data_IF_494466627240
#
_entry.id   IF_494466627240
#
_cell.length_a   1.000
_cell.length_b   1.000
_cell.length_c   1.000
_cell.angle_alpha   90.00
_cell.angle_beta   90.00
_cell.angle_gamma   90.00
#
_symmetry.space_group_name_H-M   'P 1'
#
loop_
_entity.id
_entity.type
_entity.pdbx_description
1 polymer ?
#
# COMPACT_ATOMS: atom_id res chain seq x y z
N UNK A 1 -14.51 -45.05 35.15
CA UNK A 1 -14.10 -44.30 34.17
C UNK A 1 -14.26 -44.28 32.57
N UNK A 2 -15.27 -44.59 32.13
CA UNK A 2 -15.52 -45.06 30.69
C UNK A 2 -14.87 -43.69 29.65
N UNK A 3 -14.37 -43.99 28.84
CA UNK A 3 -13.64 -43.19 27.69
C UNK A 3 -14.19 -42.83 26.57
N UNK A 4 -15.20 -42.06 26.27
CA UNK A 4 -16.59 -42.66 25.23
C UNK A 4 -15.07 -41.80 23.88
N UNK A 5 -15.15 -42.92 22.84
CA UNK A 5 -14.02 -42.33 22.26
C UNK A 5 -15.82 -41.81 20.83
N UNK A 6 -15.19 -40.71 20.39
CA UNK A 6 -16.17 -40.01 19.67
C UNK A 6 -15.70 -40.99 17.84
N UNK A 7 -16.46 -41.58 17.50
CA UNK A 7 -16.27 -42.35 16.44
C UNK A 7 -15.72 -42.01 15.00
N UNK A 8 -14.59 -42.62 14.77
CA UNK A 8 -14.24 -41.97 13.09
C UNK A 8 -14.62 -40.97 12.39
N UNK A 9 -15.81 -41.63 11.96
CA UNK A 9 -17.23 -41.09 11.43
C UNK A 9 -17.34 -39.26 11.24
N UNK A 10 -17.61 -39.12 12.42
CA UNK A 10 -17.75 -37.95 12.97
C UNK A 10 -16.47 -37.04 12.89
N UNK A 11 -15.06 -37.17 13.12
CA UNK A 11 -14.19 -36.56 12.47
C UNK A 11 -13.97 -36.33 11.21
N UNK A 12 -14.56 -37.04 10.48
CA UNK A 12 -14.37 -36.63 8.75
C UNK A 12 -15.20 -35.61 8.16
N UNK A 13 -16.38 -35.27 9.14
CA UNK A 13 -17.17 -34.14 8.87
C UNK A 13 -16.95 -32.57 9.18
N UNK A 14 -15.45 -32.82 9.90
CA UNK A 14 -14.66 -31.20 10.17
C UNK A 14 -13.84 -30.61 9.01
N UNK A 15 -13.43 -31.76 7.70
CA UNK A 15 -12.46 -31.66 6.84
C UNK A 15 -13.45 -31.05 5.35
N UNK A 16 -14.18 -29.77 5.96
CA UNK A 16 -14.52 -29.09 4.82
C UNK A 16 -13.27 -28.35 4.22
N UNK A 17 -12.07 -28.80 3.39
CA UNK A 17 -11.68 -27.98 2.82
C UNK A 17 -12.26 -26.77 2.41
N UNK A 18 -11.71 -25.54 3.27
CA UNK A 18 -12.01 -24.31 2.58
C UNK A 18 -11.76 -24.12 1.57
N UNK A 19 -12.69 -24.25 0.35
CA UNK A 19 -11.85 -23.83 -1.06
C UNK A 19 -11.09 -22.38 -0.74
N UNK A 20 -9.80 -22.66 -0.80
CA UNK A 20 -9.18 -21.35 -0.44
C UNK A 20 -8.55 -21.16 -2.12
N UNK A 21 -9.16 -21.37 -3.20
CA UNK A 21 -9.31 -20.80 -5.04
C UNK A 21 -9.60 -19.15 -4.45
N UNK A 22 -8.55 -18.57 -4.95
CA UNK A 22 -8.54 -17.30 -5.48
C UNK A 22 -8.93 -16.77 -6.84
N UNK A 23 -9.29 -16.10 -6.77
CA UNK A 23 -9.68 -15.12 -8.48
C UNK A 23 -8.87 -13.73 -8.46
N UNK A 24 -8.50 -14.04 -9.55
CA UNK A 24 -7.61 -12.48 -10.36
C UNK A 24 -8.22 -11.87 -11.30
N UNK A 25 -8.99 -11.04 -10.92
CA UNK A 25 -9.09 -9.71 -12.30
C UNK A 25 -8.54 -8.79 -12.62
N UNK A 26 -8.52 -8.74 -13.46
CA UNK A 26 -7.59 -7.12 -14.50
C UNK A 26 -9.11 -6.09 -15.03
N UNK A 27 -8.60 -4.95 -14.66
CA UNK A 27 -9.76 -3.81 -15.41
C UNK A 27 -9.46 -2.40 -15.42
N UNK A 28 -9.89 -1.32 -16.06
CA UNK A 28 -9.42 -0.56 -16.13
C UNK A 28 -10.70 0.54 -16.14
N UNK A 29 -10.39 1.79 -15.28
CA UNK A 29 -11.93 2.78 -15.14
C UNK A 29 -10.96 4.04 -15.95
N UNK A 30 -11.67 4.75 -16.64
CA UNK A 30 -11.54 5.96 -16.79
C UNK A 30 -11.22 6.85 -15.53
N UNK A 31 -10.09 7.39 -15.82
CA UNK A 31 -9.99 8.89 -14.69
C UNK A 31 -10.83 10.14 -15.18
N UNK A 32 -10.48 11.14 -14.17
CA UNK A 32 -11.06 12.59 -14.27
C UNK A 32 -10.33 12.95 -15.39
N UNK A 33 -9.72 12.64 -15.84
CA UNK A 33 -8.59 13.26 -17.45
C UNK A 33 -8.99 12.35 -18.54
N UNK A 34 -9.42 12.63 -19.42
CA UNK A 34 -9.67 12.64 -21.08
C UNK A 34 -8.36 11.44 -21.21
N UNK A 35 -8.52 10.27 -21.92
CA UNK A 35 -7.44 9.59 -22.27
C UNK A 35 -6.52 8.63 -21.10
N UNK A 36 -6.83 9.08 -19.98
CA UNK A 36 -6.20 8.21 -19.24
C UNK A 36 -7.20 7.32 -18.20
N UNK A 37 -6.85 5.80 -18.35
CA UNK A 37 -7.51 4.61 -17.75
C UNK A 37 -6.35 4.31 -16.51
N UNK A 38 -6.85 4.16 -15.31
CA UNK A 38 -6.33 3.37 -14.40
C UNK A 38 -6.69 1.96 -14.37
N UNK A 39 -5.40 1.60 -13.93
CA UNK A 39 -5.76 0.06 -14.00
C UNK A 39 -5.92 -0.30 -12.41
N UNK A 40 -6.81 -1.52 -12.05
CA UNK A 40 -7.35 -2.24 -10.72
C UNK A 40 -7.01 -3.73 -11.19
N UNK A 41 -6.32 -4.23 -10.46
CA UNK A 41 -6.51 -5.46 -10.02
C UNK A 41 -6.93 -5.93 -8.87
N UNK A 42 -8.09 -6.82 -8.86
CA UNK A 42 -9.18 -7.21 -7.53
C UNK A 42 -8.66 -8.97 -7.31
N UNK A 43 -8.69 -9.30 -6.17
CA UNK A 43 -8.58 -10.97 -5.87
C UNK A 43 -9.25 -10.64 -4.36
N UNK A 44 -9.55 -12.10 -4.88
CA UNK A 44 -10.97 -12.54 -3.56
C UNK A 44 -11.12 -14.33 -3.76
N UNK A 45 -11.26 -14.96 -3.01
CA UNK A 45 -12.08 -15.95 -2.73
C UNK A 45 -12.72 -16.32 -3.44
N UNK A 46 -12.47 -17.45 -4.74
CA UNK A 46 -13.49 -17.74 -5.91
C UNK A 46 -14.64 -17.89 -5.27
N UNK A 47 -15.51 -18.42 -4.84
CA UNK A 47 -16.74 -19.03 -3.80
C UNK A 47 -17.31 -17.92 -3.01
N UNK A 48 -16.59 -16.45 -2.96
CA UNK A 48 -17.11 -15.34 -2.19
C UNK A 48 -17.86 -14.30 -3.55
N UNK A 49 -18.93 -14.21 -3.75
CA UNK A 49 -19.15 -13.09 -4.57
C UNK A 49 -19.18 -11.90 -3.79
N UNK A 50 -19.91 -11.57 -3.04
CA UNK A 50 -20.25 -10.64 -1.87
C UNK A 50 -19.50 -10.63 -0.81
N UNK A 51 -19.47 -8.80 -0.79
CA UNK A 51 -18.40 -8.93 0.03
C UNK A 51 -19.22 -7.08 0.53
N UNK A 52 -19.03 -7.12 2.35
CA UNK A 52 -19.35 -6.18 3.08
C UNK A 52 -18.47 -5.08 2.80
N UNK A 53 -18.82 -3.75 3.40
CA UNK A 53 -17.60 -2.78 3.16
C UNK A 53 -16.11 -3.01 4.22
N UNK A 54 -16.78 -3.64 5.37
CA UNK A 54 -16.11 -4.20 6.23
C UNK A 54 -14.95 -4.99 5.80
N UNK A 55 -15.40 -6.06 4.92
CA UNK A 55 -14.13 -7.23 3.55
C UNK A 55 -13.83 -6.56 2.57
N UNK A 56 -14.22 -5.37 2.13
CA UNK A 56 -13.97 -4.29 1.08
C UNK A 56 -12.55 -3.83 0.80
N UNK A 57 -11.53 -3.63 0.78
CA UNK A 57 -10.24 -3.04 0.53
C UNK A 57 -10.03 -2.80 -0.51
N UNK A 58 -9.37 -1.43 -0.76
CA UNK A 58 -8.22 -1.03 -1.56
C UNK A 58 -6.47 -1.07 -1.01
N UNK A 59 -5.79 -1.42 -1.86
CA UNK A 59 -4.27 -1.06 -1.68
C UNK A 59 -3.88 0.33 -2.65
N UNK A 60 -2.68 1.18 -2.32
CA UNK A 60 -2.14 1.83 -2.54
C UNK A 60 -0.75 2.46 -2.64
N UNK A 61 -0.53 2.54 -3.54
CA UNK A 61 1.34 1.75 -3.79
C UNK A 61 2.08 3.41 -3.13
N UNK A 62 3.62 2.78 -3.21
CA UNK A 62 4.46 4.39 -2.98
C UNK A 62 5.02 4.58 -4.44
N UNK A 63 6.20 5.41 -4.06
CA UNK A 63 6.88 6.22 -5.24
C UNK A 63 7.23 6.17 -6.45
N UNK A 64 7.62 4.41 -6.10
CA UNK A 64 8.42 4.15 -7.21
C UNK A 64 8.03 2.43 -7.68
N UNK A 65 7.33 1.86 -7.40
CA UNK A 65 7.09 0.66 -7.77
C UNK A 65 5.20 0.36 -7.52
N UNK A 66 4.93 0.13 -8.82
CA UNK A 66 3.16 -0.29 -9.31
C UNK A 66 2.84 -0.98 -7.68
N UNK A 67 1.29 -1.20 -7.79
CA UNK A 67 0.89 -1.75 -6.79
C UNK A 67 0.95 -3.16 -7.22
N UNK A 68 1.55 -3.87 -8.04
CA UNK A 68 1.65 -5.44 -8.67
C UNK A 68 3.06 -5.83 -7.94
N UNK A 69 4.36 -4.79 -8.28
CA UNK A 69 5.27 -4.83 -7.54
C UNK A 69 5.34 -5.08 -6.29
N UNK A 70 4.77 -3.95 -5.63
CA UNK A 70 4.19 -4.35 -4.52
C UNK A 70 3.32 -5.53 -3.25
N UNK A 71 2.31 -5.25 -3.84
CA UNK A 71 1.41 -6.07 -3.39
C UNK A 71 1.06 -7.41 -4.32
N UNK A 72 1.59 -7.70 -5.39
CA UNK A 72 1.10 -9.09 -6.01
C UNK A 72 2.16 -9.45 -6.60
N UNK A 73 3.42 -9.26 -5.86
CA UNK A 73 4.74 -10.25 -6.02
C UNK A 73 4.39 -11.71 -5.39
N UNK A 74 4.86 -12.77 -6.06
CA UNK A 74 3.86 -14.05 -5.32
C UNK A 74 5.41 -14.12 -4.69
N UNK A 75 6.30 -14.18 -3.67
CA UNK A 75 7.21 -14.33 -2.79
C UNK A 75 6.45 -15.34 -2.14
N UNK A 76 7.30 -16.16 -1.85
CA UNK A 76 7.28 -17.49 -1.08
C UNK A 76 5.83 -18.14 -1.78
N UNK A 77 4.85 -18.23 -2.94
CA UNK A 77 4.29 -18.81 -3.53
C UNK A 77 2.91 -18.34 -3.48
N UNK A 78 3.01 -17.13 -2.69
CA UNK A 78 1.78 -16.04 -2.39
C UNK A 78 1.75 -14.66 -2.35
N UNK A 79 1.57 -14.00 -2.69
CA UNK A 79 1.41 -12.21 -2.96
C UNK A 79 0.75 -11.53 -1.25
N UNK A 80 0.87 -10.57 -1.23
CA UNK A 80 0.55 -9.58 -0.29
C UNK A 80 -0.71 -9.34 -0.12
N UNK A 81 -1.63 -9.58 -1.41
CA UNK A 81 -3.01 -9.53 -1.89
C UNK A 81 -3.78 -11.34 -1.75
N UNK A 82 -2.93 -11.65 -2.22
CA UNK A 82 -3.27 -13.35 -1.89
C UNK A 82 -3.47 -13.84 -0.55
N UNK A 83 -2.98 -13.28 0.74
CA UNK A 83 -2.97 -13.43 1.82
C UNK A 83 -4.19 -12.72 2.18
N UNK A 84 -4.36 -11.54 2.39
CA UNK A 84 -5.35 -10.71 2.43
C UNK A 84 -6.71 -11.43 1.66
N UNK A 85 -6.34 -12.12 0.34
CA UNK A 85 -8.10 -12.32 -0.15
C UNK A 85 -8.11 -14.01 0.79
N UNK A 86 -7.07 -14.71 0.71
CA UNK A 86 -7.31 -16.07 1.96
C UNK A 86 -7.54 -15.38 3.38
N UNK A 87 -7.58 -14.29 3.88
CA UNK A 87 -8.74 -13.95 5.24
C UNK A 87 -10.20 -13.72 4.92
N UNK A 88 -10.64 -13.24 3.57
CA UNK A 88 -11.51 -13.20 3.13
C UNK A 88 -12.25 -11.98 2.86
N UNK A 89 -11.09 -11.24 2.39
CA UNK A 89 -11.28 -9.83 2.37
C UNK A 89 -11.29 -9.62 0.61
N UNK A 90 -12.39 -8.97 -0.17
CA UNK A 90 -12.38 -8.45 -1.35
C UNK A 90 -11.07 -7.53 -1.82
N UNK A 91 -10.09 -8.15 -2.36
CA UNK A 91 -9.22 -7.28 -2.38
C UNK A 91 -8.61 -6.72 -3.50
N UNK A 92 -8.47 -4.89 -3.62
CA UNK A 92 -8.59 -4.09 -5.18
C UNK A 92 -7.25 -3.67 -4.70
N UNK A 93 -6.48 -3.48 -5.69
CA UNK A 93 -5.15 -2.60 -5.60
C UNK A 93 -5.03 -1.94 -7.01
N UNK A 94 -4.76 -0.79 -7.03
CA UNK A 94 -4.85 0.52 -8.28
C UNK A 94 -3.63 0.87 -8.43
N UNK A 95 -3.09 1.19 -9.54
CA UNK A 95 -2.07 2.03 -9.88
C UNK A 95 -2.38 3.18 -10.54
N UNK A 96 -1.28 4.29 -9.66
CA UNK A 96 -1.43 5.47 -10.12
C UNK A 96 -1.03 5.69 -11.85
N UNK A 97 -2.23 6.92 -12.32
CA UNK A 97 -1.35 6.93 -13.57
C UNK A 97 0.33 7.33 -13.68
N UNK A 98 0.73 6.81 -15.18
CA UNK A 98 2.26 6.86 -15.22
C UNK A 98 2.65 5.55 -14.60
N UNK A 99 1.87 4.78 -13.67
CA UNK A 99 2.47 3.29 -13.06
C UNK A 99 1.94 1.99 -12.99
N UNK A 100 2.50 0.79 -13.13
CA UNK A 100 2.06 0.11 -13.44
C UNK A 100 1.09 -0.62 -15.39
N UNK A 101 0.03 -0.94 -15.17
CA UNK A 101 -0.55 -0.80 -16.24
C UNK A 101 -1.47 0.46 -16.48
N UNK A 102 -1.53 1.39 -15.48
CA UNK A 102 -2.03 2.64 -15.75
C UNK A 102 -1.48 3.47 -16.97
N UNK A 103 -2.54 3.68 -17.87
CA UNK A 103 -2.17 5.10 -18.72
C UNK A 103 -1.05 6.21 -18.36
N UNK A 104 -0.24 6.46 -18.77
CA UNK A 104 1.12 7.67 -19.10
C UNK A 104 0.33 8.37 -19.53
N UNK A 105 0.48 9.52 -18.87
CA UNK A 105 0.42 10.47 -19.41
C UNK A 105 1.08 11.49 -20.39
N UNK A 106 0.66 11.99 -21.43
CA UNK A 106 0.89 12.40 -22.93
C UNK A 106 2.11 13.12 -22.73
N UNK A 107 2.23 13.74 -21.52
CA UNK A 107 3.07 15.06 -21.10
C UNK A 107 4.74 14.00 -20.44
N UNK A 108 4.61 12.90 -20.46
CA UNK A 108 5.99 12.17 -20.18
C UNK A 108 6.03 11.90 -21.64
N UNK A 109 5.73 11.79 -22.29
CA UNK A 109 6.21 11.50 -23.89
C UNK A 109 7.34 12.12 -24.67
N UNK A 110 6.86 13.44 -24.28
CA UNK A 110 7.59 14.61 -24.76
C UNK A 110 9.09 15.17 -23.80
N UNK A 111 9.68 16.00 -24.12
CA UNK A 111 10.33 17.09 -23.80
C UNK A 111 9.58 18.26 -22.58
N UNK A 112 9.19 17.89 -21.34
CA UNK A 112 8.41 18.71 -20.51
C UNK A 112 8.69 19.63 -19.72
N UNK A 113 8.96 20.38 -19.97
CA UNK A 113 8.59 21.33 -18.61
C UNK A 113 9.19 20.59 -17.32
N UNK A 114 10.96 20.58 -16.94
CA UNK A 114 11.16 19.79 -15.53
C UNK A 114 10.19 20.68 -14.55
N UNK A 115 9.59 21.90 -14.63
CA UNK A 115 8.92 22.50 -13.10
C UNK A 115 7.75 21.65 -13.21
N UNK A 116 6.96 21.01 -14.33
CA UNK A 116 5.63 20.63 -14.56
C UNK A 116 5.53 19.14 -14.33
N UNK A 117 6.16 18.30 -13.28
CA UNK A 117 5.40 17.03 -13.04
C UNK A 117 4.37 16.60 -13.11
N UNK A 118 3.66 15.53 -14.31
CA UNK A 118 2.64 15.12 -14.27
C UNK A 118 2.04 14.36 -13.02
N UNK A 119 2.70 13.89 -12.83
CA UNK A 119 2.35 12.84 -11.32
C UNK A 119 2.35 13.23 -10.22
N UNK A 120 1.63 14.09 -9.66
CA UNK A 120 2.63 14.89 -8.32
C UNK A 120 1.24 14.19 -7.21
N UNK A 121 1.69 14.64 -6.23
CA UNK A 121 0.47 14.14 -5.20
C UNK A 121 -1.07 14.18 -5.28
N UNK A 122 -1.49 15.46 -5.60
CA UNK A 122 -2.73 16.29 -6.19
C UNK A 122 -3.53 15.26 -7.04
N UNK A 123 -2.75 14.83 -7.89
CA UNK A 123 -3.20 14.04 -9.44
C UNK A 123 -3.43 12.68 -8.64
N UNK A 124 -2.48 12.12 -8.03
CA UNK A 124 -2.26 10.35 -7.69
C UNK A 124 -3.83 10.55 -6.36
N UNK A 125 -4.24 11.82 -5.26
CA UNK A 125 -5.25 11.52 -4.78
C UNK A 125 -6.57 11.78 -5.77
N UNK A 126 -6.78 12.17 -7.01
CA UNK A 126 -7.72 12.39 -7.47
C UNK A 126 -7.76 10.73 -8.87
N UNK A 127 -7.24 10.20 -8.99
CA UNK A 127 -6.70 8.85 -8.87
C UNK A 127 -7.58 7.75 -7.80
N UNK A 128 -6.82 7.92 -6.55
CA UNK A 128 -7.55 7.37 -5.81
C UNK A 128 -8.89 7.30 -5.51
N UNK A 129 -9.39 8.62 -5.84
CA UNK A 129 -10.59 9.08 -5.76
C UNK A 129 -11.52 7.97 -6.44
N UNK A 130 -11.01 8.04 -7.96
CA UNK A 130 -11.71 7.86 -9.08
C UNK A 130 -12.04 6.06 -8.62
N UNK A 131 -10.63 5.78 -8.36
CA UNK A 131 -10.84 4.05 -8.04
C UNK A 131 -11.53 3.78 -6.95
N UNK A 132 -11.83 4.52 -5.71
CA UNK A 132 -12.43 4.85 -4.76
C UNK A 132 -14.21 4.37 -4.94
N UNK A 133 -14.41 5.30 -5.98
CA UNK A 133 -15.73 6.16 -6.39
C UNK A 133 -15.87 4.58 -7.59
N UNK A 134 -15.30 4.23 -8.49
CA UNK A 134 -15.80 2.99 -9.40
C UNK A 134 -16.24 2.07 -8.66
N UNK A 135 -15.06 1.57 -7.28
CA UNK A 135 -15.64 0.50 -6.51
C UNK A 135 -16.62 0.34 -5.77
N UNK A 136 -17.01 1.31 -4.74
CA UNK A 136 -18.16 1.88 -4.54
C UNK A 136 -19.65 1.69 -5.31
N UNK A 137 -19.78 2.33 -6.30
CA UNK A 137 -20.34 2.35 -7.05
C UNK A 137 -21.05 0.57 -8.02
N UNK A 138 -20.05 -0.01 -8.46
CA UNK A 138 -19.99 -1.55 -8.47
C UNK A 138 -20.26 -2.23 -7.42
N UNK A 139 -20.06 -2.23 -6.54
CA UNK A 139 -19.88 -3.07 -5.33
C UNK A 139 -21.10 -2.77 -4.55
N UNK A 140 -22.04 -1.16 -4.81
CA UNK A 140 -23.63 -0.83 -4.62
C UNK A 140 -23.14 -0.92 -2.62
N UNK A 141 -21.88 0.08 -2.11
CA UNK A 141 -21.12 0.07 -1.02
C UNK A 141 -20.92 1.26 -0.63
N UNK A 142 -21.01 1.75 0.53
CA UNK A 142 -21.28 3.05 0.93
C UNK A 142 -19.37 3.47 1.19
N UNK A 143 -18.97 2.72 1.71
CA UNK A 143 -17.60 2.66 2.24
C UNK A 143 -16.71 1.71 1.79
N UNK A 144 -15.26 1.79 1.89
CA UNK A 144 -14.42 0.38 1.73
C UNK A 144 -13.36 0.91 3.29
N UNK A 145 -12.65 0.02 3.33
CA UNK A 145 -10.65 -0.21 3.79
C UNK A 145 -10.38 0.32 2.60
N UNK A 146 -8.87 1.36 3.55
CA UNK A 146 -7.39 1.36 2.09
C UNK A 146 -6.46 0.91 3.40
N UNK A 147 -5.19 0.65 2.45
CA UNK A 147 -4.58 0.11 2.65
C UNK A 147 -3.07 0.60 2.17
N UNK A 148 -2.57 1.74 2.80
CA UNK A 148 -1.59 2.66 1.25
C UNK A 148 -0.02 2.15 2.39
N UNK A 149 1.19 2.38 1.31
CA UNK A 149 2.41 2.51 1.69
C UNK A 149 3.25 3.53 1.25
N UNK A 150 4.50 3.92 2.21
CA UNK A 150 4.97 5.01 1.65
C UNK A 150 4.45 6.55 1.32
N UNK A 151 4.80 7.18 -0.21
CA UNK A 151 4.06 8.05 -0.62
C UNK A 151 2.43 7.66 -0.72
N UNK A 152 2.35 6.26 -1.11
CA UNK A 152 0.85 6.21 -0.55
C UNK A 152 -0.09 6.20 0.19
N UNK A 153 1.04 6.16 1.49
CA UNK A 153 0.15 6.78 2.69
C UNK A 153 0.26 8.16 2.58
N UNK A 154 0.62 8.88 2.12
CA UNK A 154 0.11 10.34 2.22
C UNK A 154 -0.70 10.66 1.16
N UNK A 155 -0.95 9.72 -0.08
CA UNK A 155 -2.00 9.89 -0.69
C UNK A 155 -3.18 9.52 0.30
N UNK A 156 -3.36 8.44 0.12
CA UNK A 156 -4.56 7.75 0.99
C UNK A 156 -4.96 8.92 2.78
N UNK A 157 -3.84 9.44 3.23
CA UNK A 157 -3.82 10.40 4.26
C UNK A 157 -4.64 11.78 3.62
N UNK A 158 -4.28 12.76 2.68
CA UNK A 158 -4.58 13.38 2.13
C UNK A 158 -5.98 13.59 1.53
N UNK A 159 -6.27 12.12 0.68
CA UNK A 159 -7.78 11.50 0.54
C UNK A 159 -8.82 11.62 1.69
N UNK A 160 -8.65 11.06 2.98
CA UNK A 160 -8.90 10.30 4.27
C UNK A 160 -9.44 11.89 4.99
N UNK A 161 -8.49 12.66 5.03
CA UNK A 161 -8.76 14.36 5.94
C UNK A 161 -10.49 14.76 5.26
N UNK A 162 -10.36 14.56 3.60
CA UNK A 162 -11.73 15.68 3.39
C UNK A 162 -12.26 14.38 2.67
N UNK A 163 -12.43 13.10 2.56
CA UNK A 163 -13.73 11.80 2.33
C UNK A 163 -13.68 11.31 3.51
N UNK A 164 -13.40 10.79 4.59
CA UNK A 164 -13.57 10.31 5.83
C UNK A 164 -14.99 9.27 5.44
N UNK A 165 -16.04 10.17 4.81
CA UNK A 165 -17.59 8.98 4.50
C UNK A 165 -17.77 8.22 3.75
N UNK A 166 -16.45 8.25 2.48
CA UNK A 166 -16.25 7.09 1.59
C UNK A 166 -15.26 5.52 2.41
N UNK A 167 -14.62 5.90 3.59
CA UNK A 167 -13.83 4.95 4.29
C UNK A 167 -14.21 4.97 5.42
N UNK A 168 -13.97 3.46 5.55
CA UNK A 168 -14.03 2.85 7.29
C UNK A 168 -13.10 2.74 8.20
N UNK A 169 -11.75 1.98 7.84
CA UNK A 169 -10.59 2.71 7.85
C UNK A 169 -9.75 2.48 7.05
N UNK A 170 -8.39 3.25 7.60
CA UNK A 170 -6.87 3.65 7.20
C UNK A 170 -5.95 2.84 7.67
N UNK A 171 -5.53 1.51 6.99
CA UNK A 171 -3.77 1.29 7.42
C UNK A 171 -2.54 1.84 6.63
N UNK A 172 -1.76 2.68 7.45
CA UNK A 172 -1.11 2.97 6.86
C UNK A 172 0.53 2.56 7.10
N UNK A 173 1.07 1.71 5.78
CA UNK A 173 2.34 1.55 6.09
C UNK A 173 3.20 2.40 5.88
N UNK A 174 4.27 2.64 7.09
CA UNK A 174 5.11 3.41 6.93
C UNK A 174 5.21 4.77 6.03
N UNK A 175 3.86 5.30 6.08
CA UNK A 175 3.79 6.82 5.41
C UNK A 175 4.55 7.93 5.33
N UNK A 176 5.06 8.93 4.13
CA UNK A 176 5.38 9.32 4.24
C UNK A 176 5.36 10.77 4.95
N UNK A 177 6.35 11.27 5.82
CA UNK A 177 6.06 12.56 6.81
C UNK A 177 6.72 13.83 6.82
N UNK A 178 6.81 14.55 7.35
CA UNK A 178 7.79 15.59 7.61
C UNK A 178 9.27 14.95 7.73
N UNK A 179 10.07 15.43 6.85
CA UNK A 179 11.64 15.19 7.32
C UNK A 179 12.31 16.48 7.12
N UNK A 180 13.68 16.66 7.93
CA UNK A 180 14.56 17.87 7.99
C UNK A 180 16.14 17.59 6.55
N UNK A 181 15.44 16.17 6.24
CA UNK A 181 16.66 15.56 5.57
C UNK A 181 16.01 14.96 4.03
N UNK A 182 16.82 15.43 2.72
CA UNK A 182 16.20 14.96 1.52
C UNK A 182 16.01 13.03 1.78
N UNK A 183 14.63 12.69 0.71
CA UNK A 183 14.30 11.43 0.47
C UNK A 183 15.76 10.85 -0.07
N UNK A 184 15.78 9.46 0.64
CA UNK A 184 16.79 8.71 0.03
C UNK A 184 16.86 8.17 -1.51
N UNK A 185 15.79 8.45 -2.01
CA UNK A 185 14.60 8.30 -3.55
C UNK A 185 15.34 9.67 -4.38
N UNK A 186 15.82 10.20 -3.63
CA UNK A 186 16.30 11.82 -3.99
C UNK A 186 17.76 11.86 -4.37
N UNK A 187 18.13 11.91 -5.55
CA UNK A 187 19.57 11.87 -6.24
C UNK A 187 19.88 13.21 -6.39
N UNK A 188 19.20 14.11 -5.96
CA UNK A 188 19.64 15.92 -5.98
C UNK A 188 19.44 16.11 -7.95
N UNK A 189 19.62 17.18 -7.96
CA UNK A 189 19.98 18.34 -9.29
C UNK A 189 18.34 17.89 -9.76
N UNK A 190 18.36 18.25 -11.15
CA UNK A 190 17.19 18.29 -12.26
C UNK A 190 16.26 16.88 -11.99
N UNK A 191 15.16 17.42 -12.25
CA UNK A 191 14.06 15.82 -11.93
C UNK A 191 13.72 15.65 -13.74
N UNK A 192 13.89 14.45 -14.15
CA UNK A 192 13.45 14.22 -14.97
C UNK A 192 11.72 13.88 -15.18
N UNK A 193 11.27 13.37 -16.45
CA UNK A 193 9.43 13.29 -15.77
C UNK A 193 9.58 11.47 -15.32
N UNK A 194 10.56 10.95 -16.02
CA UNK A 194 10.64 9.79 -15.43
C UNK A 194 12.37 9.83 -15.15
N UNK A 195 12.56 8.98 -13.84
CA UNK A 195 13.75 7.84 -13.25
C UNK A 195 13.53 6.82 -13.91
N UNK A 196 14.74 6.25 -14.15
CA UNK A 196 15.30 5.17 -14.61
C UNK A 196 15.90 4.43 -12.75
N UNK A 197 15.23 3.12 -12.63
CA UNK A 197 15.61 2.82 -11.25
C UNK A 197 15.84 1.13 -11.57
N UNK A 198 17.27 0.63 -11.30
CA UNK A 198 17.95 -0.21 -11.50
C UNK A 198 17.85 -0.74 -10.43
N UNK A 199 17.28 -2.30 -10.61
CA UNK A 199 16.46 -3.20 -9.82
C UNK A 199 18.05 -3.65 -8.96
N UNK A 200 18.81 -3.99 -9.74
CA UNK A 200 20.01 -4.47 -8.41
C UNK A 200 20.51 -3.58 -7.63
N UNK A 201 20.93 -2.18 -8.34
CA UNK A 201 21.64 -1.42 -7.55
C UNK A 201 20.32 -1.08 -6.03
N UNK A 202 19.20 -1.33 -6.23
CA UNK A 202 18.10 -1.12 -5.54
C UNK A 202 17.71 -2.37 -4.38
N UNK A 203 18.16 -3.53 -4.71
CA UNK A 203 18.81 -4.88 -3.73
C UNK A 203 19.73 -4.19 -2.91
N UNK A 204 20.52 -3.62 -3.38
CA UNK A 204 21.90 -3.40 -2.41
C UNK A 204 21.33 -2.24 -1.25
N UNK A 205 21.04 -1.60 -2.15
CA UNK A 205 20.41 0.18 -1.22
C UNK A 205 19.18 -0.30 -0.04
N UNK A 206 18.01 -1.84 -0.74
CA UNK A 206 17.40 -2.32 0.57
C UNK A 206 17.87 -2.88 1.44
N UNK A 207 18.77 -4.03 1.10
CA UNK A 207 20.00 -4.86 2.18
C UNK A 207 20.49 -3.73 3.15
N UNK A 208 20.94 -2.85 2.49
CA UNK A 208 22.08 -2.00 3.70
C UNK A 208 21.42 -1.23 4.39
N UNK A 209 19.73 -1.26 4.25
CA UNK A 209 18.76 -0.48 5.48
C UNK A 209 18.79 -1.20 6.68
N UNK A 210 19.22 -2.26 6.51
CA UNK A 210 19.39 -3.28 7.71
C UNK A 210 21.00 -3.41 8.67
N UNK A 211 21.25 -3.27 9.69
CA UNK A 211 22.11 -3.36 10.30
C UNK A 211 23.12 -4.62 9.63
N UNK A 212 24.29 -4.88 9.34
CA UNK A 212 25.47 -5.44 8.61
C UNK A 212 25.37 -6.75 9.03
N UNK A 213 25.14 -7.24 10.21
CA UNK A 213 24.89 -8.62 10.51
C UNK A 213 23.40 -9.19 9.97
N UNK A 214 22.60 -8.63 9.67
CA UNK A 214 21.17 -8.81 8.89
C UNK A 214 21.09 -8.44 7.73
N UNK A 215 21.95 -8.35 7.07
CA UNK A 215 21.37 -7.57 5.91
C UNK A 215 20.91 -8.79 4.80
N UNK A 216 22.07 -9.98 4.99
CA UNK A 216 22.03 -11.74 3.99
C UNK A 216 20.47 -11.92 4.37
N UNK A 217 19.67 -12.29 5.68
CA UNK A 217 18.67 -12.64 6.18
C UNK A 217 17.23 -11.54 5.91
N UNK A 218 17.65 -10.81 5.87
CA UNK A 218 16.31 -9.55 5.51
C UNK A 218 15.57 -10.07 4.52
N UNK A 219 15.84 -10.35 3.17
CA UNK A 219 15.59 -11.02 2.31
C UNK A 219 15.86 -12.58 1.86
N UNK A 220 15.26 -13.66 2.02
CA UNK A 220 15.19 -14.89 1.88
C UNK A 220 15.67 -15.33 0.30
N UNK A 221 15.98 -15.76 0.25
CA UNK A 221 16.89 -16.93 -0.90
C UNK A 221 15.62 -16.80 -1.94
N UNK A 222 15.85 -16.28 -2.99
CA UNK A 222 15.04 -16.30 -4.44
C UNK A 222 14.25 -15.40 -4.25
N UNK A 223 13.51 -15.00 -3.14
CA UNK A 223 12.40 -14.00 -3.15
C UNK A 223 13.27 -12.57 -3.81
N UNK A 224 14.08 -12.03 -3.96
CA UNK A 224 14.34 -10.92 -4.68
C UNK A 224 14.04 -11.10 -6.28
N UNK A 225 14.62 -12.35 -6.72
CA UNK A 225 14.17 -12.82 -8.17
C UNK A 225 13.20 -12.55 -8.43
N UNK A 226 12.42 -13.65 -7.42
CA UNK A 226 11.07 -13.43 -7.86
C UNK A 226 10.30 -12.22 -8.03
N UNK A 227 10.26 -11.01 -7.02
CA UNK A 227 9.83 -9.38 -7.17
C UNK A 227 10.07 -8.93 -8.38
N UNK A 228 11.69 -9.34 -8.97
CA UNK A 228 12.15 -8.47 -9.70
C UNK A 228 12.04 -8.83 -10.93
N UNK A 229 11.48 -9.99 -11.15
CA UNK A 229 10.83 -10.77 -12.26
C UNK A 229 9.68 -10.27 -12.65
N UNK A 230 8.73 -9.92 -11.45
CA UNK A 230 7.45 -9.66 -11.43
C UNK A 230 7.32 -7.77 -11.55
N UNK A 231 8.13 -7.41 -10.93
CA UNK A 231 8.65 -6.18 -11.07
C UNK A 231 8.63 -5.92 -12.97
N UNK A 232 9.65 -6.13 -13.25
CA UNK A 232 9.77 -6.11 -14.78
C UNK A 232 8.88 -6.53 -15.75
N UNK A 233 8.06 -7.40 -15.38
CA UNK A 233 6.64 -7.76 -16.06
C UNK A 233 5.62 -6.80 -16.42
N UNK A 234 5.32 -6.43 -15.29
CA UNK A 234 4.35 -5.20 -15.05
C UNK A 234 4.41 -3.47 -15.28
N UNK A 235 5.67 -3.47 -15.08
CA UNK A 235 6.01 -2.04 -15.07
C UNK A 235 6.42 -1.47 -16.26
N UNK A 236 6.70 -0.35 -16.61
CA UNK A 236 7.21 0.59 -17.47
C UNK A 236 8.81 0.08 -17.86
N UNK A 237 9.63 -0.69 -18.71
CA UNK A 237 10.96 -1.02 -18.84
C UNK A 237 11.46 -0.08 -19.20
N UNK A 238 12.92 0.66 -18.17
CA UNK A 238 13.78 1.17 -18.90
C UNK A 238 14.70 0.87 -19.91
N UNK A 239 15.57 1.95 -20.43
CA UNK A 239 16.17 1.80 -21.74
C UNK A 239 17.32 0.48 -21.44
N UNK A 240 17.93 0.68 -19.86
CA UNK A 240 18.86 -0.45 -19.79
C UNK A 240 18.36 -1.77 -19.07
N UNK A 241 18.68 -3.14 -19.34
CA UNK A 241 18.80 -4.74 -18.80
C UNK A 241 18.25 -3.97 -17.53
N UNK A 242 17.00 -5.08 -16.64
CA UNK A 242 17.15 -4.70 -15.53
C UNK A 242 16.28 -3.24 -14.74
N UNK A 243 16.25 -2.52 -15.50
CA UNK A 243 15.64 -1.06 -15.16
C UNK A 243 13.95 -1.02 -15.58
N UNK A 244 13.13 -0.52 -14.40
CA UNK A 244 12.04 0.03 -14.44
C UNK A 244 12.10 1.83 -14.54
N UNK A 245 10.91 2.16 -14.99
CA UNK A 245 10.84 3.60 -15.11
C UNK A 245 9.29 4.26 -14.03
N UNK A 246 10.22 5.55 -13.14
CA UNK A 246 9.28 5.48 -11.92
C UNK A 246 9.17 6.99 -12.85
N UNK A 247 7.79 7.86 -12.25
CA UNK A 247 7.35 9.05 -12.42
C UNK A 247 8.27 9.85 -11.42
N UNK A 248 8.40 10.85 -11.27
CA UNK A 248 9.29 11.71 -10.66
C UNK A 248 8.81 12.63 -9.74
N UNK A 249 7.52 12.75 -9.83
CA UNK A 249 6.48 13.96 -9.30
C UNK A 249 6.38 13.21 -7.62
N UNK A 250 6.79 12.43 -7.41
CA UNK A 250 6.85 11.86 -5.98
C UNK A 250 8.10 12.63 -5.10
N UNK A 251 9.07 12.03 -6.22
CA UNK A 251 10.33 13.60 -5.62
C UNK A 251 10.27 14.43 -5.70
N UNK A 252 9.89 15.17 -6.66
CA UNK A 252 9.04 16.71 -6.17
C UNK A 252 8.26 17.00 -5.14
N UNK A 253 6.82 16.02 -5.16
CA UNK A 253 6.31 16.04 -4.03
C UNK A 253 7.46 16.41 -2.66
N UNK A 254 7.96 15.33 -2.26
CA UNK A 254 9.38 14.94 -1.45
C UNK A 254 9.86 16.30 -1.62
N UNK A 255 10.25 17.14 -2.41
CA UNK A 255 11.37 18.16 -1.68
C UNK A 255 10.21 19.59 -1.32
N UNK A 256 9.59 19.47 -1.97
CA UNK A 256 8.44 20.87 -2.23
C UNK A 256 7.56 21.00 -0.52
N UNK A 257 6.86 19.78 -0.53
CA UNK A 257 6.57 19.05 1.28
C UNK A 257 7.08 18.94 2.31
N UNK A 258 7.21 17.58 2.49
CA UNK A 258 8.04 16.24 3.37
C UNK A 258 9.44 17.32 3.98
N UNK A 259 10.35 17.48 2.60
CA UNK A 259 11.94 17.71 2.82
C UNK A 259 11.69 19.57 3.26
N UNK A 260 10.57 20.12 2.48
CA UNK A 260 10.80 21.60 3.23
C UNK A 260 9.74 21.97 4.36
N UNK A 261 9.62 21.00 5.23
CA UNK A 261 8.91 20.83 6.51
C UNK A 261 7.23 21.61 6.81
N UNK A 262 6.90 20.89 5.32
CA UNK A 262 5.50 21.63 4.97
C UNK A 262 4.70 20.97 4.32
N UNK A 263 3.48 20.23 5.28
CA UNK A 263 2.16 19.61 5.28
C UNK A 263 1.55 19.62 3.99
N UNK A 264 1.45 18.72 3.50
CA UNK A 264 0.42 18.43 2.24
C UNK A 264 -1.37 18.45 2.80
N UNK A 265 -1.18 17.61 4.19
CA UNK A 265 -2.84 17.87 4.82
C UNK A 265 -2.41 17.99 5.99
N UNK A 266 -3.37 18.10 6.87
CA UNK A 266 -3.40 17.99 8.23
C UNK A 266 -4.09 16.76 8.78
N UNK A 267 -2.92 15.72 9.48
CA UNK A 267 -3.78 14.56 9.94
C UNK A 267 -4.48 14.90 10.94
N UNK A 268 -4.76 15.74 11.47
CA UNK A 268 -5.64 16.09 12.40
C UNK A 268 -7.26 15.72 12.19
N UNK A 269 -7.26 16.20 10.79
CA UNK A 269 -8.90 15.86 9.97
C UNK A 269 -9.43 14.11 9.54
N UNK A 270 -8.28 13.24 9.35
CA UNK A 270 -8.91 12.01 9.55
C UNK A 270 -10.00 11.85 10.93
N UNK A 271 -10.32 11.22 9.89
CA UNK A 271 -12.01 11.08 11.20
C UNK A 271 -12.55 9.45 11.33
N UNK A 272 -11.24 8.55 10.66
CA UNK A 272 -11.97 7.45 10.50
C UNK A 272 -10.39 6.46 11.38
N UNK A 273 -10.99 5.06 12.12
CA UNK A 273 -9.75 4.75 12.57
C UNK A 273 -8.70 4.50 11.58
N UNK A 274 -7.49 4.35 12.52
CA UNK A 274 -6.24 4.87 11.88
C UNK A 274 -5.34 3.34 12.82
N UNK A 275 -4.96 2.69 11.87
CA UNK A 275 -3.28 1.38 12.39
C UNK A 275 -1.67 2.17 11.28
N UNK A 276 -1.32 2.61 12.04
CA UNK A 276 0.62 2.84 11.26
C UNK A 276 1.10 1.31 11.87
N UNK A 277 1.90 1.16 10.83
CA UNK A 277 3.00 -0.22 10.73
C UNK A 277 4.04 0.81 10.78
N UNK A 278 5.14 0.72 11.05
CA UNK A 278 6.21 1.31 11.19
C UNK A 278 7.49 -0.48 11.26
N UNK A 279 8.31 -0.20 10.27
CA UNK A 279 9.31 -1.45 10.60
C UNK A 279 10.79 -0.70 11.43
N UNK A 280 11.50 -1.32 11.96
CA UNK A 280 12.20 -0.99 12.99
C UNK A 280 14.30 -0.22 12.34
N UNK A 281 13.79 -0.57 11.17
CA UNK A 281 15.40 -0.18 10.51
C UNK A 281 14.76 0.33 9.15
N UNK A 282 13.84 1.13 9.11
CA UNK A 282 12.73 1.75 7.93
C UNK A 282 13.62 3.67 8.39
N UNK A 283 14.62 3.31 7.09
CA UNK A 283 15.62 4.86 6.46
C UNK A 283 14.98 5.43 5.64
N UNK A 284 13.30 5.34 5.39
CA UNK A 284 12.69 6.08 4.28
C UNK A 284 12.01 6.84 5.21
N UNK A 285 11.18 6.37 6.15
CA UNK A 285 10.26 6.77 7.26
C UNK A 285 11.14 6.79 8.51
N UNK A 286 11.96 7.60 8.88
CA UNK A 286 12.78 7.50 10.20
C UNK A 286 11.55 7.36 11.42
N UNK A 287 11.69 5.99 12.18
CA UNK A 287 10.89 6.22 14.14
C UNK A 287 10.27 7.66 14.32
N UNK A 288 11.00 9.10 14.11
CA UNK A 288 10.52 10.11 14.79
C UNK A 288 9.70 10.92 13.69
N UNK A 289 10.06 10.50 13.11
CA UNK A 289 9.33 11.19 11.04
C UNK A 289 7.16 10.45 11.46
N UNK A 290 7.58 9.20 11.75
CA UNK A 290 6.50 8.19 12.17
C UNK A 290 5.80 8.74 13.47
N UNK A 291 6.36 8.99 14.30
CA UNK A 291 5.97 9.41 15.49
C UNK A 291 5.42 11.02 15.87
N UNK A 292 5.66 11.80 14.93
CA UNK A 292 5.43 12.84 14.55
C UNK A 292 3.88 12.90 13.90
N UNK A 293 3.76 11.90 13.06
CA UNK A 293 2.58 11.62 11.73
C UNK A 293 1.67 11.28 13.01
N UNK A 294 2.03 10.36 13.58
CA UNK A 294 0.72 9.59 14.69
C UNK A 294 -0.01 10.29 15.70
N UNK A 295 1.18 11.44 16.37
CA UNK A 295 0.81 12.12 17.56
C UNK A 295 -0.13 13.25 16.75
N UNK A 296 -0.06 13.34 15.71
CA UNK A 296 -1.40 14.49 14.85
C UNK A 296 -2.59 14.14 14.70
N UNK A 297 -2.61 12.33 14.69
CA UNK A 297 -3.96 11.87 14.72
C UNK A 297 -4.89 11.72 15.40
N UNK A 298 -5.51 13.38 15.68
CA UNK A 298 -5.76 13.86 16.97
C UNK A 298 -7.53 13.99 17.00
N UNK A 299 -8.13 13.51 15.49
CA UNK A 299 -9.53 13.66 15.47
C UNK A 299 -10.17 11.71 14.88
N UNK A 300 -8.84 10.81 14.87
CA UNK A 300 -9.08 9.52 14.80
C UNK A 300 -9.83 9.11 15.71
N UNK A 301 -10.95 8.23 15.88
CA UNK A 301 -11.74 7.88 16.80
C UNK A 301 -10.93 6.88 17.68
N UNK A 302 -9.90 5.55 16.78
CA UNK A 302 -8.97 4.87 17.51
C UNK A 302 -7.69 4.87 16.36
N UNK A 303 -6.63 4.77 17.29
CA UNK A 303 -5.68 4.68 16.33
C UNK A 303 -4.58 3.68 17.42
N UNK A 304 -3.61 2.67 16.54
CA UNK A 304 -2.79 1.61 16.80
C UNK A 304 -1.80 2.16 16.26
N UNK A 305 -0.57 1.81 16.83
CA UNK A 305 1.18 1.72 16.28
C UNK A 305 1.37 0.20 16.39
N UNK A 306 1.96 -0.33 15.40
CA UNK A 306 2.77 -1.45 15.32
C UNK A 306 3.98 -1.37 14.89
N UNK A 307 4.96 -1.69 15.38
CA UNK A 307 6.43 -1.78 14.91
C UNK A 307 6.67 -3.18 14.61
N UNK A 308 7.01 -3.43 13.89
CA UNK A 308 7.86 -4.68 13.21
C UNK A 308 9.14 -4.77 13.33
N UNK A 309 10.06 -5.42 14.25
CA UNK A 309 11.08 -6.11 14.40
C UNK A 309 11.84 -6.45 13.19
N UNK A 310 13.33 -6.10 12.83
CA UNK A 310 14.03 -7.08 12.22
C UNK A 310 13.40 -6.46 10.75
N UNK A 311 13.03 -5.31 10.19
CA UNK A 311 12.46 -5.10 9.50
C UNK A 311 12.57 -3.59 8.25
N UNK A 312 12.91 -3.53 7.11
CA UNK A 312 13.07 -2.01 6.32
C UNK A 312 11.68 -1.39 5.92
N UNK A 313 11.77 -0.64 4.92
CA UNK A 313 10.63 0.32 4.22
C UNK A 313 10.10 -0.82 3.31
N UNK A 314 10.49 -1.60 2.99
CA UNK A 314 10.28 -2.81 2.01
C UNK A 314 9.49 -4.14 2.90
N UNK A 315 8.96 -4.12 4.23
CA UNK A 315 8.93 -5.22 5.40
C UNK A 315 7.61 -5.95 4.53
N UNK A 316 6.61 -5.58 4.31
CA UNK A 316 5.70 -6.84 3.45
C UNK A 316 6.11 -7.56 2.46
N UNK A 317 7.63 -7.30 1.66
CA UNK A 317 8.61 -8.61 0.61
C UNK A 317 9.34 -8.88 1.42
N UNK A 318 9.20 -8.71 3.20
CA UNK A 318 10.98 -9.39 3.52
C UNK A 318 10.32 -10.82 4.57
N UNK A 319 11.33 -11.20 5.69
CA UNK A 319 10.59 -12.48 6.23
C UNK A 319 9.62 -12.17 7.21
N UNK A 320 9.52 -11.51 7.45
CA UNK A 320 8.80 -10.46 8.61
C UNK A 320 7.13 -9.95 7.83
N UNK A 321 7.53 -10.22 6.55
CA UNK A 321 5.60 -9.55 6.15
C UNK A 321 4.66 -9.82 7.05
N UNK A 322 4.26 -10.89 7.20
CA UNK A 322 3.24 -11.70 7.93
C UNK A 322 2.95 -11.19 9.41
N UNK A 323 3.74 -10.48 9.86
CA UNK A 323 3.35 -9.18 11.14
C UNK A 323 2.79 -8.41 10.58
N UNK A 324 3.00 -7.54 9.20
CA UNK A 324 1.95 -6.79 8.39
C UNK A 324 0.72 -7.14 7.98
N UNK A 325 0.93 -8.88 7.53
CA UNK A 325 -0.84 -8.78 6.80
C UNK A 325 -1.22 -9.35 8.31
N UNK A 326 -1.05 -9.99 9.15
CA UNK A 326 -1.94 -10.09 10.86
C UNK A 326 -2.46 -9.10 11.34
N UNK A 327 -1.31 -7.65 11.25
CA UNK A 327 -1.37 -6.47 11.90
C UNK A 327 -3.02 -6.24 11.23
N UNK A 328 -2.82 -5.88 10.20
CA UNK A 328 -3.61 -5.69 8.94
C UNK A 328 -4.97 -6.44 9.15
N UNK A 329 -4.99 -7.67 9.05
CA UNK A 329 -6.25 -8.74 9.21
C UNK A 329 -6.99 -8.37 10.34
N UNK A 330 -6.21 -8.17 11.47
CA UNK A 330 -7.10 -8.27 12.85
C UNK A 330 -7.64 -6.53 13.41
N UNK A 331 -6.44 -5.56 12.86
CA UNK A 331 -7.26 -3.96 12.31
C UNK A 331 -8.09 -3.88 12.40
N UNK A 332 -8.56 -4.70 10.62
CA UNK A 332 -9.74 -4.34 9.85
C UNK A 332 -11.13 -5.51 10.08
N UNK A 333 -10.71 -6.16 10.76
CA UNK A 333 -11.80 -7.31 11.89
C UNK A 333 -12.05 -6.76 13.52
N UNK A 334 -11.19 -6.08 13.85
CA UNK A 334 -11.83 -5.36 15.24
C UNK A 334 -13.12 -4.92 15.38
N UNK A 335 -13.29 -4.69 16.15
CA UNK A 335 -14.96 -4.31 16.91
C UNK A 335 -14.33 -2.81 17.55
N UNK A 336 -14.04 -2.27 16.88
CA UNK A 336 -14.03 -0.92 17.40
C UNK A 336 -15.08 -0.48 19.13
N UNK A 337 -14.52 0.31 19.65
CA UNK A 337 -15.60 0.28 20.66
C UNK A 337 -16.46 2.07 20.31
N UNK A 338 -17.71 1.66 19.98
CA UNK A 338 -18.30 3.09 19.75
C UNK A 338 -18.05 4.18 20.97
N UNK A 339 -17.61 5.02 20.64
CA UNK A 339 -17.84 6.29 21.63
C UNK A 339 -18.91 6.56 22.11
N UNK A 340 -19.04 6.10 23.95
CA UNK A 340 -20.04 6.19 24.38
C UNK A 340 -20.53 7.14 24.43
N UNK A 341 -21.65 8.35 24.14
CA UNK A 341 -21.85 9.60 24.11
C UNK A 341 -21.90 9.94 25.93
N UNK A 342 -21.14 11.17 26.10
CA UNK A 342 -20.67 11.31 27.37
C UNK A 342 -22.17 12.09 27.52
N UNK A 343 -22.87 11.07 28.59
CA UNK A 343 -24.09 12.32 29.51
C UNK A 343 -23.59 13.45 29.79
N UNK A 344 -24.06 13.95 29.61
CA UNK A 344 -24.21 15.24 29.78
C UNK A 344 -24.36 15.41 31.62
N UNK A 345 -23.75 15.42 32.25
CA UNK A 345 -23.82 15.95 33.45
C UNK A 345 -24.29 17.43 34.28
#
# INVERSE_FOLDING_TARGET
>A
MAVCLIPDSEIRKFNHRMDTAITTEDFFVPSDTAGINLHLRRKRLTHVENFPSERTLLLMHGATFSSGSLFDAPVEGASFMDQLAAAGFDVYAVDVRGYGASTRPPEIAGTVDPSKQPVRIETAIRDLGTAIESILESRKLDQLNLVAMSWGGSIAGGYAAKNHGKMKRLALIAPLWLREIPGRIDAGGDLPTYREVDLLKYEETWRAAAPTGHRDTLIPPGWFRVWAENTLAIGPRGTVPKTILAPSGAIQDIREYWAANRPFYDPGEIRVPVLLIHAEWDADVPFDTARDFFSRLTAAPYRRWIEIGQGTHMVILEKNRWQAVNAIVEFLQEVVPQATPCLDA
#
